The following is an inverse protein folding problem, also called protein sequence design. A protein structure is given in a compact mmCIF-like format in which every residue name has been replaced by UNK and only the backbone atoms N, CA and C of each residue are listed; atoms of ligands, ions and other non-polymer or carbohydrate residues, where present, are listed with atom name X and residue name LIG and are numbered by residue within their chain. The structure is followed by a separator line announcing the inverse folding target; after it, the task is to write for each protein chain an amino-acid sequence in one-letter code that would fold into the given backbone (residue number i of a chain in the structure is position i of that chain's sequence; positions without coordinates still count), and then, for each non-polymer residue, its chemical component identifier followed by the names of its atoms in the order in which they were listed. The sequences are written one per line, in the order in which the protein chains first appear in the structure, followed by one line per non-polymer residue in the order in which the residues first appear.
data_IF_772549847330
#
_entry.id   IF_772549847330
#
_cell.length_a   1.000
_cell.length_b   1.000
_cell.length_c   1.000
_cell.angle_alpha   90.00
_cell.angle_beta   90.00
_cell.angle_gamma   90.00
#
_symmetry.space_group_name_H-M   'P 1'
#
loop_
_entity.id
_entity.type
_entity.pdbx_description
1 polymer ?
#
# COMPACT_ATOMS: atom_id res chain seq x y z
N UNK A 1 9.58 -6.20 13.00
CA UNK A 1 9.22 -6.75 11.82
C UNK A 1 7.54 -5.88 11.61
N UNK A 2 7.23 -4.95 10.35
CA UNK A 2 5.89 -4.33 10.30
C UNK A 2 4.84 -4.88 10.33
N UNK A 3 3.71 -4.89 11.14
CA UNK A 3 2.42 -5.77 11.26
C UNK A 3 2.14 -6.20 9.94
N UNK A 4 1.19 -7.18 9.71
CA UNK A 4 0.58 -7.98 8.87
C UNK A 4 -1.20 -7.14 9.06
N UNK A 5 -1.51 -6.76 7.65
CA UNK A 5 -2.99 -6.11 8.17
C UNK A 5 -4.00 -6.96 6.71
N UNK A 6 -4.84 -7.27 6.92
CA UNK A 6 -5.71 -7.88 6.16
C UNK A 6 -4.95 -9.28 5.59
N UNK A 7 -3.84 -9.91 6.21
CA UNK A 7 -3.52 -10.97 5.47
C UNK A 7 -2.17 -10.65 4.52
N UNK A 8 -1.99 -9.48 4.33
CA UNK A 8 -0.85 -8.22 3.90
C UNK A 8 0.10 -7.87 4.47
N UNK A 9 1.55 -8.99 3.98
CA UNK A 9 2.73 -7.91 4.52
C UNK A 9 2.98 -6.36 4.04
N UNK A 10 2.71 -5.57 4.75
CA UNK A 10 3.42 -3.75 4.71
C UNK A 10 4.90 -4.25 4.55
N UNK A 11 5.22 -3.30 3.11
CA UNK A 11 6.36 -3.34 2.56
C UNK A 11 6.55 -1.56 2.58
N UNK A 12 7.98 -1.77 3.31
CA UNK A 12 8.24 -0.21 3.05
C UNK A 12 9.83 -0.27 2.46
N UNK A 13 9.57 0.46 1.28
CA UNK A 13 10.98 0.49 0.22
C UNK A 13 11.92 1.48 0.67
N UNK A 14 11.91 2.97 0.51
CA UNK A 14 12.54 3.58 0.49
C UNK A 14 11.76 4.97 1.39
N UNK A 15 13.10 5.82 2.18
CA UNK A 15 12.43 7.20 2.55
C UNK A 15 13.14 7.83 2.12
N UNK A 16 12.93 9.19 2.25
CA UNK A 16 13.39 10.64 1.94
C UNK A 16 13.04 11.89 3.14
N UNK A 17 13.97 12.91 2.80
CA UNK A 17 13.66 13.56 3.37
C UNK A 17 12.56 14.82 2.70
N UNK A 18 11.49 15.04 3.39
CA UNK A 18 10.29 15.81 2.31
C UNK A 18 10.74 17.21 3.07
N UNK A 19 11.48 17.89 3.85
CA UNK A 19 11.84 19.05 4.24
C UNK A 19 12.62 19.25 5.58
N UNK A 20 12.95 20.24 6.38
CA UNK A 20 13.87 20.07 7.62
C UNK A 20 13.11 20.77 8.84
N UNK A 21 12.23 21.59 8.29
CA UNK A 21 11.52 22.53 9.33
C UNK A 21 9.93 22.60 9.67
N UNK A 22 9.57 21.66 10.31
CA UNK A 22 10.01 20.74 11.56
C UNK A 22 10.64 19.88 10.29
N UNK A 23 11.11 18.52 10.59
CA UNK A 23 11.77 17.41 10.20
C UNK A 23 11.00 16.46 9.56
N UNK A 24 11.01 16.46 8.19
CA UNK A 24 9.36 15.58 7.77
C UNK A 24 10.36 14.35 6.84
N UNK A 25 10.06 12.97 7.25
CA UNK A 25 10.39 11.73 6.41
C UNK A 25 9.54 11.28 5.64
N UNK A 26 9.44 10.74 4.27
CA UNK A 26 8.42 10.48 3.64
C UNK A 26 8.90 9.23 3.39
N UNK A 27 8.15 8.42 3.82
CA UNK A 27 8.46 6.60 3.58
C UNK A 27 7.66 6.44 2.40
N UNK A 28 8.23 6.01 1.30
CA UNK A 28 7.60 4.96 0.56
C UNK A 28 7.27 3.60 0.58
N UNK A 29 6.07 3.01 0.33
CA UNK A 29 6.09 1.01 -0.15
C UNK A 29 4.73 0.87 -0.46
N UNK A 30 4.23 -0.43 0.10
CA UNK A 30 2.51 -0.86 -0.18
C UNK A 30 2.08 -0.68 0.83
N UNK A 31 0.79 -0.27 0.27
CA UNK A 31 -0.08 -0.58 1.60
C UNK A 31 0.16 0.19 2.91
N UNK A 32 1.28 1.16 2.56
CA UNK A 32 1.61 1.90 3.87
C UNK A 32 0.67 3.27 4.68
N UNK A 33 -0.75 2.62 3.85
CA UNK A 33 -1.68 4.02 4.57
C UNK A 33 -2.10 3.18 5.48
N UNK A 34 -1.94 1.70 5.73
CA UNK A 34 -2.85 0.56 6.59
C UNK A 34 -2.17 0.71 8.12
N UNK A 35 -1.24 1.55 8.00
CA UNK A 35 -0.01 1.03 9.08
C UNK A 35 -0.90 1.40 10.62
N UNK A 36 -0.86 1.10 11.40
CA UNK A 36 -1.47 1.06 12.90
C UNK A 36 -0.56 2.37 13.17
N UNK A 37 -1.05 3.22 14.29
CA UNK A 37 -0.66 4.16 14.58
C UNK A 37 0.38 4.54 15.72
N UNK A 38 0.41 2.65 16.39
CA UNK A 38 1.34 2.26 16.85
C UNK A 38 2.79 2.38 16.45
N UNK A 39 2.76 1.63 15.35
CA UNK A 39 3.47 1.55 14.49
C UNK A 39 4.32 3.00 13.53
N UNK A 40 3.38 3.89 13.21
CA UNK A 40 3.89 4.70 12.67
C UNK A 40 4.85 6.43 14.04
N UNK A 41 4.23 5.65 15.36
CA UNK A 41 4.38 6.56 16.15
C UNK A 41 6.77 5.52 16.87
N UNK A 42 6.58 4.40 16.52
CA UNK A 42 7.94 3.48 16.62
C UNK A 42 8.45 4.22 15.34
N UNK A 43 8.26 4.32 13.89
CA UNK A 43 9.24 4.63 13.36
C UNK A 43 9.63 5.91 13.43
N UNK A 44 8.53 6.91 13.89
CA UNK A 44 8.89 8.45 14.89
C UNK A 44 10.10 8.42 15.60
N UNK A 45 9.91 7.70 16.49
CA UNK A 45 10.47 7.55 17.48
C UNK A 45 12.09 6.58 17.28
N UNK A 46 11.90 6.03 16.07
CA UNK A 46 13.27 5.28 15.95
C UNK A 46 13.96 6.41 14.89
N UNK A 47 13.47 7.31 13.85
CA UNK A 47 14.35 8.34 12.95
C UNK A 47 14.93 9.12 14.43
N UNK A 48 13.81 9.50 15.40
CA UNK A 48 14.38 10.22 16.78
C UNK A 48 15.49 9.87 17.35
N UNK A 49 15.68 8.48 17.24
CA UNK A 49 16.73 8.04 18.37
C UNK A 49 17.30 8.05 17.55
N UNK A 50 17.81 7.84 16.37
CA UNK A 50 18.99 7.27 15.37
C UNK A 50 19.40 8.64 14.65
N UNK A 51 19.08 9.32 14.58
CA UNK A 51 19.36 10.67 14.06
C UNK A 51 19.71 11.75 14.91
N UNK A 52 19.43 11.38 16.53
CA UNK A 52 19.77 12.58 17.33
C UNK A 52 19.02 13.82 17.66
N UNK A 53 18.11 13.70 16.93
CA UNK A 53 17.23 15.51 16.88
C UNK A 53 16.44 15.29 18.11
N UNK A 54 17.26 16.43 19.10
CA UNK A 54 16.59 17.08 19.79
C UNK A 54 15.51 18.51 19.49
N UNK A 55 14.23 18.62 20.64
CA UNK A 55 13.93 19.99 20.49
C UNK A 55 12.43 19.43 19.44
N UNK A 56 12.52 19.35 18.36
CA UNK A 56 11.83 19.37 16.97
C UNK A 56 11.19 17.70 17.10
N UNK A 57 9.66 17.75 16.67
CA UNK A 57 8.90 16.54 16.45
C UNK A 57 8.94 16.28 15.01
N UNK A 58 9.59 15.00 14.89
CA UNK A 58 9.51 14.51 13.25
C UNK A 58 8.86 14.19 12.52
N UNK A 59 8.37 14.69 11.78
CA UNK A 59 7.06 14.25 10.79
C UNK A 59 7.14 13.16 9.97
N UNK A 60 6.34 12.08 9.94
CA UNK A 60 6.46 10.94 9.23
C UNK A 60 5.10 11.30 7.99
N UNK A 61 5.57 11.01 6.84
CA UNK A 61 4.27 11.08 5.25
C UNK A 61 4.30 9.85 4.74
N UNK A 62 3.53 8.75 4.81
CA UNK A 62 3.38 8.17 4.13
C UNK A 62 2.54 7.93 2.46
N UNK A 63 3.67 7.66 1.53
CA UNK A 63 3.07 7.50 0.54
C UNK A 63 2.77 6.16 -0.11
N UNK A 64 1.96 6.20 -0.58
CA UNK A 64 1.96 4.64 -1.25
C UNK A 64 2.09 4.40 -2.56
N UNK A 65 2.67 3.58 -3.30
CA UNK A 65 3.17 3.30 -4.64
C UNK A 65 1.63 3.78 -5.62
N UNK A 66 1.64 4.01 -6.67
CA UNK A 66 0.91 4.13 -7.50
C UNK A 66 0.72 2.77 -8.36
N UNK A 67 -0.58 2.39 -8.37
CA UNK A 67 -0.65 1.50 -9.32
C UNK A 67 -1.38 1.43 -10.79
N UNK A 68 -0.22 1.92 -11.96
CA UNK A 68 -0.56 2.10 -13.00
C UNK A 68 -1.74 1.34 -13.76
N UNK A 69 -1.90 0.11 -13.42
CA UNK A 69 -3.21 -0.27 -14.20
C UNK A 69 -4.92 -0.20 -13.55
N UNK A 70 -4.94 0.65 -12.40
CA UNK A 70 -5.41 0.88 -11.64
C UNK A 70 -7.25 1.25 -12.09
N UNK A 71 -7.08 1.83 -12.93
CA UNK A 71 -7.84 2.74 -14.05
C UNK A 71 -7.99 1.80 -15.19
N UNK A 72 -7.32 0.69 -15.68
CA UNK A 72 -7.20 -0.20 -16.72
C UNK A 72 -8.56 -1.06 -16.77
N UNK A 73 -9.61 -0.79 -16.68
CA UNK A 73 -10.53 -1.87 -17.28
C UNK A 73 -10.36 -2.96 -18.60
N UNK A 74 -9.48 -3.86 -17.63
CA UNK A 74 -9.74 -5.09 -18.77
C UNK A 74 -10.95 -5.39 -19.42
N UNK A 75 -10.83 -4.93 -20.39
CA UNK A 75 -11.58 -5.75 -21.94
C UNK A 75 -11.59 -7.15 -21.88
N UNK A 76 -12.26 -7.92 -21.79
CA UNK A 76 -12.29 -9.15 -22.01
C UNK A 76 -11.87 -9.38 -23.41
N UNK A 77 -10.68 -10.17 -23.92
CA UNK A 77 -10.87 -10.45 -25.75
C UNK A 77 -11.66 -11.01 -25.86
N UNK A 78 -12.02 -10.97 -27.48
CA UNK A 78 -13.31 -11.82 -27.52
C UNK A 78 -13.50 -13.43 -27.54
N UNK A 79 -11.90 -13.86 -27.19
CA UNK A 79 -11.80 -15.29 -27.28
C UNK A 79 -12.50 -15.66 -25.42
N UNK A 80 -11.88 -14.60 -24.37
CA UNK A 80 -12.11 -14.91 -23.11
C UNK A 80 -13.32 -14.15 -23.03
N UNK A 81 -14.25 -13.36 -23.79
CA UNK A 81 -15.44 -13.61 -23.35
C UNK A 81 -16.49 -14.07 -24.01
N UNK A 82 -16.32 -15.23 -24.76
CA UNK A 82 -16.79 -16.79 -25.30
C UNK A 82 -16.62 -17.62 -24.91
N UNK A 83 -15.53 -17.92 -23.94
CA UNK A 83 -15.38 -18.94 -23.39
C UNK A 83 -15.91 -18.89 -21.71
N UNK A 84 -16.15 -17.67 -21.46
CA UNK A 84 -16.86 -16.98 -20.44
C UNK A 84 -18.50 -17.18 -20.44
N UNK A 85 -18.88 -16.84 -21.43
CA UNK A 85 -20.46 -17.27 -22.26
C UNK A 85 -20.68 -18.70 -22.18
N UNK A 86 -19.97 -19.53 -22.43
CA UNK A 86 -19.80 -21.14 -22.27
C UNK A 86 -19.69 -21.81 -20.81
N UNK A 87 -19.29 -20.92 -20.46
CA UNK A 87 -19.12 -21.79 -19.16
C UNK A 87 -20.39 -21.14 -18.01
N UNK A 88 -20.73 -20.24 -17.98
CA UNK A 88 -21.94 -19.49 -17.83
C UNK A 88 -23.38 -20.02 -18.46
N UNK A 89 -23.39 -20.66 -19.54
CA UNK A 89 -24.51 -21.38 -19.90
C UNK A 89 -24.68 -23.10 -19.32
N UNK A 90 -23.50 -23.68 -19.22
CA UNK A 90 -23.22 -25.01 -18.40
C UNK A 90 -23.69 -24.75 -17.28
N UNK A 91 -23.10 -24.20 -16.25
CA UNK A 91 -23.95 -23.59 -15.23
C UNK A 91 -25.19 -23.28 -15.08
N UNK A 92 -25.82 -23.02 -16.11
CA UNK A 92 -27.14 -22.16 -15.75
C UNK A 92 -28.00 -23.82 -16.06
N UNK A 93 -27.54 -24.50 -16.96
CA UNK A 93 -28.14 -25.78 -17.63
C UNK A 93 -28.10 -26.71 -16.33
N UNK A 94 -27.13 -26.62 -15.46
CA UNK A 94 -26.98 -27.38 -14.73
C UNK A 94 -27.89 -27.14 -12.72
N UNK A 95 -28.40 -26.20 -13.01
CA UNK A 95 -29.00 -25.10 -11.79
C UNK A 95 -30.76 -25.60 -12.62
N UNK A 96 -30.93 -26.10 -13.49
CA UNK A 96 -32.20 -25.95 -14.35
C UNK A 96 -32.89 -27.48 -13.90
#
# INVERSE_FOLDING_TARGET
QPPMVRGRRIKLKYAHAGGYNPPIVVIHGNMVRELPDSYKRYLMNYFRKSLEIMGTPIRINFQNSENPFENRANKLTLSQERKRKRMMSVVKNRKK
#
